data_IF_453546085958
#
_entry.id   IF_453546085958
#
_cell.length_a   1.000
_cell.length_b   1.000
_cell.length_c   1.000
_cell.angle_alpha   90.00
_cell.angle_beta   90.00
_cell.angle_gamma   90.00
#
_symmetry.space_group_name_H-M   'P 1'
#
loop_
_entity.id
_entity.type
_entity.pdbx_description
1 polymer ?
#
# COMPACT_ATOMS: atom_id res chain seq x y z
N UNK A 1 19.06 2.82 -13.08
CA UNK A 1 17.82 2.32 -12.04
C UNK A 1 16.82 2.80 -12.52
N UNK A 2 15.41 2.07 -12.81
CA UNK A 2 14.54 2.60 -13.55
C UNK A 2 13.65 3.74 -12.76
N UNK A 3 12.52 4.19 -13.04
CA UNK A 3 11.52 4.91 -12.94
C UNK A 3 10.88 4.87 -12.07
N UNK A 4 10.17 3.24 -11.86
CA UNK A 4 9.65 2.36 -11.00
C UNK A 4 10.59 2.38 -10.00
N UNK A 5 11.98 1.51 -9.49
CA UNK A 5 12.48 1.42 -8.68
C UNK A 5 13.11 3.12 -7.95
N UNK A 6 13.34 3.99 -8.61
CA UNK A 6 13.35 5.33 -7.89
C UNK A 6 11.67 6.06 -7.40
N UNK A 7 10.90 5.64 -8.33
CA UNK A 7 9.47 5.59 -7.00
C UNK A 7 9.46 5.08 -5.73
N UNK A 8 9.86 3.78 -6.06
CA UNK A 8 9.52 3.20 -5.08
C UNK A 8 10.80 3.56 -3.72
N UNK A 9 12.06 3.78 -4.09
CA UNK A 9 12.68 5.04 -2.94
C UNK A 9 12.44 5.93 -2.64
N UNK A 10 12.23 6.91 -3.93
CA UNK A 10 10.95 8.33 -3.35
C UNK A 10 10.22 7.92 -2.32
N UNK A 11 9.33 7.26 -2.27
CA UNK A 11 8.04 7.02 -1.13
C UNK A 11 8.50 6.51 -0.21
N UNK A 12 9.60 5.31 -0.04
CA UNK A 12 10.41 5.25 1.30
C UNK A 12 11.26 6.70 2.16
N UNK A 13 11.89 6.77 1.20
CA UNK A 13 12.51 8.27 1.55
C UNK A 13 12.17 9.60 2.40
N UNK A 14 10.82 9.45 1.70
CA UNK A 14 9.41 10.64 2.23
C UNK A 14 8.69 9.77 3.86
N UNK A 15 8.36 8.69 3.89
CA UNK A 15 8.07 8.24 4.96
C UNK A 15 8.95 8.35 5.91
N UNK A 16 10.25 8.87 5.88
CA UNK A 16 10.85 8.17 6.69
C UNK A 16 11.54 9.82 7.28
N UNK A 17 11.18 11.03 5.95
CA UNK A 17 11.48 12.49 6.42
C UNK A 17 9.86 12.80 7.38
N UNK A 18 8.61 12.93 6.60
CA UNK A 18 7.51 12.84 7.52
C UNK A 18 7.98 12.69 8.91
N UNK A 19 7.85 11.01 8.97
CA UNK A 19 8.05 10.78 10.24
C UNK A 19 8.38 11.33 11.65
N UNK A 20 9.57 12.19 11.03
CA UNK A 20 9.89 13.06 11.66
C UNK A 20 9.07 13.73 12.91
N UNK A 21 7.87 14.13 11.86
CA UNK A 21 7.24 15.71 12.96
C UNK A 21 5.50 14.88 12.67
N UNK A 22 5.61 13.60 12.81
CA UNK A 22 4.41 12.82 13.22
C UNK A 22 4.50 11.69 14.51
N UNK A 23 3.57 11.82 15.17
CA UNK A 23 3.48 11.30 16.95
C UNK A 23 2.38 11.03 17.15
N UNK A 24 1.75 10.58 16.35
CA UNK A 24 -0.15 10.23 16.52
C UNK A 24 0.19 8.74 15.93
N UNK A 25 -1.08 8.23 16.76
CA UNK A 25 -0.97 6.76 15.95
C UNK A 25 -1.89 6.55 14.32
N UNK A 26 -1.29 5.90 13.62
CA UNK A 26 -1.77 5.73 12.42
C UNK A 26 -3.25 4.92 12.62
N UNK A 27 -3.95 5.04 11.86
CA UNK A 27 -5.34 4.01 12.00
C UNK A 27 -5.80 3.28 10.76
N UNK A 28 -5.35 4.62 9.53
CA UNK A 28 -5.43 4.12 8.59
C UNK A 28 -4.76 4.01 7.64
N UNK A 29 -3.99 3.15 6.64
CA UNK A 29 -3.38 3.77 5.49
C UNK A 29 -4.11 3.27 4.10
N UNK A 30 -3.76 4.13 3.00
CA UNK A 30 -4.19 3.86 1.78
C UNK A 30 -3.63 3.89 1.10
N UNK A 31 -3.44 2.77 0.14
CA UNK A 31 -2.84 2.78 -1.47
C UNK A 31 -3.67 3.05 -2.35
N UNK A 32 -3.85 4.63 -2.57
CA UNK A 32 -4.70 5.04 -3.49
C UNK A 32 -3.99 5.38 -4.70
N UNK A 33 -4.46 6.06 -6.03
CA UNK A 33 -3.83 6.92 -7.28
C UNK A 33 -4.65 6.48 -8.41
N UNK A 34 -3.77 5.64 -9.01
CA UNK A 34 -4.04 5.09 -10.63
C UNK A 34 -4.69 3.87 -10.07
N UNK A 35 -3.34 2.93 -10.85
CA UNK A 35 -3.31 1.19 -10.17
C UNK A 35 -2.36 0.76 -9.10
N UNK A 36 -2.64 1.15 -7.92
CA UNK A 36 -1.60 0.85 -6.93
C UNK A 36 -1.41 -0.46 -6.86
N UNK A 37 -2.51 -1.55 -7.51
CA UNK A 37 -2.61 -3.40 -7.48
C UNK A 37 -1.32 -3.59 -8.43
N UNK A 38 -0.86 -2.55 -9.23
CA UNK A 38 0.19 -3.13 -10.36
C UNK A 38 1.66 -3.12 -9.67
N UNK A 39 2.07 -2.74 -8.41
CA UNK A 39 3.04 -2.82 -7.29
C UNK A 39 3.57 -4.46 -7.11
N UNK A 40 4.48 -4.28 -7.48
CA UNK A 40 5.02 -5.83 -6.84
C UNK A 40 4.41 -6.34 -5.19
N UNK A 41 3.85 -7.23 -5.26
CA UNK A 41 3.83 -7.83 -3.66
C UNK A 41 4.83 -7.01 -2.57
N UNK A 42 6.31 -7.34 -3.29
CA UNK A 42 7.52 -7.21 -2.53
C UNK A 42 7.39 -5.96 -2.31
N UNK A 43 7.07 -4.97 -3.34
CA UNK A 43 6.97 -3.22 -2.97
C UNK A 43 5.99 -2.98 -2.06
N UNK A 44 5.14 -3.55 -2.01
CA UNK A 44 3.89 -3.56 -1.41
C UNK A 44 4.27 -3.48 0.38
N UNK A 45 5.09 -4.88 0.58
CA UNK A 45 5.83 -5.03 1.55
C UNK A 45 6.86 -4.50 1.77
N UNK A 46 7.44 -4.09 1.21
CA UNK A 46 8.65 -2.87 1.36
C UNK A 46 8.32 -1.69 2.12
N UNK A 47 7.51 -0.96 1.27
CA UNK A 47 6.93 0.57 1.78
C UNK A 47 6.02 0.31 2.82
N UNK A 48 5.41 -0.97 3.49
CA UNK A 48 4.46 -1.03 4.59
C UNK A 48 5.62 -1.31 5.90
N UNK A 49 6.60 -2.06 5.52
CA UNK A 49 7.77 -2.37 6.47
C UNK A 49 8.14 -1.06 7.25
N UNK A 50 8.79 -0.09 5.99
CA UNK A 50 9.02 1.29 6.19
C UNK A 50 8.22 2.42 6.81
N UNK A 51 6.81 1.93 6.34
CA UNK A 51 6.01 2.74 7.60
C UNK A 51 5.78 2.10 9.13
N UNK A 52 6.11 0.47 9.02
CA UNK A 52 6.14 0.29 10.26
C UNK A 52 6.79 0.30 11.03
N UNK A 53 8.24 0.59 10.30
CA UNK A 53 9.64 1.37 11.22
C UNK A 53 9.34 2.75 11.76
N UNK A 54 8.79 3.30 11.10
CA UNK A 54 8.66 4.90 11.01
C UNK A 54 7.84 5.62 11.75
N UNK A 55 6.42 5.00 12.16
CA UNK A 55 5.46 5.28 12.62
C UNK A 55 4.55 4.63 13.75
N UNK A 56 3.47 5.03 14.73
CA UNK A 56 3.14 4.11 15.77
C UNK A 56 1.80 3.92 14.89
N UNK A 57 1.61 2.59 14.73
CA UNK A 57 0.25 1.89 14.23
C UNK A 57 -0.60 1.64 14.89
N UNK A 58 -1.96 1.39 14.87
CA UNK A 58 -2.78 1.38 15.69
C UNK A 58 -2.88 -0.57 15.52
N UNK A 59 -3.52 -1.08 16.92
CA UNK A 59 -3.98 -2.74 16.65
C UNK A 59 -5.02 -2.80 15.96
N UNK A 60 -5.83 -2.16 15.56
CA UNK A 60 -6.57 -2.06 14.88
C UNK A 60 -7.00 -1.67 13.07
N UNK A 61 -5.86 -1.41 12.75
CA UNK A 61 -5.27 -0.63 11.52
C UNK A 61 -5.76 -1.20 10.45
N UNK A 62 -6.46 -0.34 9.46
CA UNK A 62 -6.99 -0.58 8.07
C UNK A 62 -6.40 -0.29 7.08
N UNK A 63 -5.71 -1.38 6.31
CA UNK A 63 -4.96 -1.16 5.31
C UNK A 63 -5.68 -1.60 4.14
N UNK A 64 -5.72 -0.30 3.26
CA UNK A 64 -6.80 -0.41 2.10
C UNK A 64 -5.74 -0.07 0.83
N UNK A 65 -6.01 -0.87 -0.81
CA UNK A 65 -5.16 -1.10 -1.52
C UNK A 65 -6.53 -0.66 -2.76
N UNK A 66 -6.56 0.06 -3.47
CA UNK A 66 -7.21 0.85 -4.80
C UNK A 66 -6.48 -0.61 -5.67
N UNK A 67 -7.97 -1.15 -6.71
CA UNK A 67 -8.06 -2.25 -7.33
C UNK A 67 -8.61 -2.40 -8.44
N UNK A 68 -8.48 -2.76 -9.43
CA UNK A 68 -9.86 -2.96 -11.17
C UNK A 68 -9.94 -4.55 -10.58
N UNK A 69 -10.71 -4.96 -11.13
CA UNK A 69 -11.27 -6.04 -11.48
C UNK A 69 -10.26 -7.05 -12.15
N UNK A 70 -9.52 -5.99 -13.05
CA UNK A 70 -8.89 -6.50 -14.30
C UNK A 70 -7.37 -7.12 -13.72
N UNK A 71 -7.05 -6.17 -12.43
CA UNK A 71 -5.33 -6.63 -12.29
C UNK A 71 -5.81 -7.61 -10.91
N UNK A 72 -6.97 -8.64 -10.59
CA UNK A 72 -7.40 -8.88 -9.46
C UNK A 72 -7.55 -10.62 -10.03
N UNK A 73 -6.20 -10.91 -10.16
CA UNK A 73 -6.80 -12.72 -10.36
C UNK A 73 -5.98 -13.16 -8.99
N UNK A 74 -6.73 -14.71 -8.91
CA UNK A 74 -6.33 -15.59 -7.44
C UNK A 74 -4.85 -15.21 -7.00
N UNK A 75 -4.53 -15.81 -7.71
CA UNK A 75 -2.84 -15.69 -7.05
C UNK A 75 -2.78 -14.28 -6.89
N UNK A 76 -2.47 -12.72 -7.38
CA UNK A 76 -2.50 -11.76 -6.73
C UNK A 76 -3.45 -11.32 -5.48
N UNK A 77 -4.31 -11.74 -5.09
CA UNK A 77 -5.69 -11.63 -3.93
C UNK A 77 -5.11 -12.83 -2.70
N UNK A 78 -4.14 -14.07 -3.48
CA UNK A 78 -3.60 -14.89 -2.65
C UNK A 78 -2.37 -14.21 -2.02
N UNK A 79 -1.79 -13.67 -2.62
CA UNK A 79 -0.30 -12.90 -1.99
C UNK A 79 -0.83 -11.28 -1.52
N UNK A 80 -1.94 -10.97 -1.83
CA UNK A 80 -2.12 -9.87 -0.94
C UNK A 80 -2.59 -10.15 0.42
N UNK A 81 -3.01 -11.63 0.22
CA UNK A 81 -4.24 -12.11 1.71
C UNK A 81 -2.54 -12.12 2.89
N UNK A 82 -1.13 -12.41 2.04
CA UNK A 82 0.16 -12.82 3.10
C UNK A 82 0.74 -11.45 3.15
N UNK A 83 0.00 -10.26 3.01
CA UNK A 83 0.77 -8.92 3.59
C UNK A 83 0.01 -7.92 4.50
N UNK A 84 0.00 -6.77 4.93
CA UNK A 84 -0.88 -6.65 5.93
C UNK A 84 -2.25 -6.02 5.43
N UNK A 85 -2.17 -5.96 3.99
CA UNK A 85 -3.47 -5.09 2.86
C UNK A 85 -4.51 -6.33 3.90
N UNK A 86 -5.68 -5.38 4.40
CA UNK A 86 -7.12 -6.11 4.58
C UNK A 86 -8.01 -5.67 4.56
N UNK A 87 -8.17 -4.65 3.40
CA UNK A 87 -9.32 -4.01 2.14
C UNK A 87 -8.86 -3.97 1.60
N UNK A 88 -10.01 -4.01 -0.16
CA UNK A 88 -9.97 -3.51 -1.29
C UNK A 88 -10.71 -2.74 -1.44
N UNK A 89 -10.58 -2.06 -1.94
CA UNK A 89 -11.28 -0.73 -2.89
C UNK A 89 -11.44 -0.77 -4.00
N UNK A 90 -12.86 -1.66 -4.81
CA UNK A 90 -12.98 -1.95 -6.19
C UNK A 90 -13.35 -0.96 -6.92
N UNK A 91 -12.66 -0.62 -8.13
CA UNK A 91 -13.02 0.46 -8.59
C UNK A 91 -14.09 -0.30 -10.08
N UNK A 92 -15.57 -0.52 -10.14
CA UNK A 92 -16.67 -0.81 -10.84
C UNK A 92 -16.74 0.22 -11.73
N UNK A 93 -16.32 0.25 -12.82
CA UNK A 93 -17.13 1.48 -13.84
C UNK A 93 -18.51 1.54 -13.96
N UNK A 94 -18.48 0.27 -14.55
CA UNK A 94 -20.33 0.10 -15.10
C UNK A 94 -20.27 -1.01 -15.17
N UNK A 95 -21.42 -1.84 -14.61
CA UNK A 95 -22.15 -3.17 -15.05
C UNK A 95 -22.50 -3.70 -16.62
N UNK A 96 -23.47 -2.29 -16.98
CA UNK A 96 -24.51 -2.34 -18.20
C UNK A 96 -23.97 -2.68 -19.33
#
# INVERSE_FOLDING_TARGET
>A
MGLYEKMIEAIKKEIIIRSKNYNDEIETIYFGGGTPSLLKIEDISDIFQSIENNYILSKNLEATIEANPDDLTKSKIKSLSGTKINRISLGIQTLN
#
